data_IF_226807623708
#
_entry.id   IF_226807623708
#
_cell.length_a   1.000
_cell.length_b   1.000
_cell.length_c   1.000
_cell.angle_alpha   90.00
_cell.angle_beta   90.00
_cell.angle_gamma   90.00
#
_symmetry.space_group_name_H-M   'P 1'
#
loop_
_entity.id
_entity.type
_entity.pdbx_description
1 polymer ?
#
# COMPACT_ATOMS: atom_id res chain seq x y z
N UNK A 1 -5.32 -2.29 3.21
CA UNK A 1 -4.16 -1.53 3.92
C UNK A 1 -3.08 -2.09 3.85
N UNK A 2 -2.59 -2.70 4.48
CA UNK A 2 -1.10 -3.70 4.47
C UNK A 2 -1.41 -4.10 2.63
N UNK A 3 -0.61 -3.09 2.20
CA UNK A 3 -0.22 -3.21 0.16
C UNK A 3 0.94 -3.16 0.17
N UNK A 4 1.29 -3.17 -0.76
CA UNK A 4 2.66 -2.81 -1.70
C UNK A 4 3.26 -1.04 -1.08
N UNK A 5 2.79 -0.56 -0.98
CA UNK A 5 3.01 0.98 -0.25
C UNK A 5 3.91 0.64 0.89
N UNK A 6 4.01 -0.15 2.08
CA UNK A 6 4.56 -0.93 2.69
C UNK A 6 6.74 -0.37 2.49
N UNK A 7 6.24 -0.98 1.20
CA UNK A 7 8.34 -1.68 0.76
C UNK A 7 8.48 -0.03 0.58
N UNK A 8 7.84 1.51 -0.05
CA UNK A 8 8.59 2.07 -0.37
C UNK A 8 8.83 3.20 1.41
N UNK A 9 8.20 2.61 2.56
CA UNK A 9 8.28 3.71 3.58
C UNK A 9 10.02 3.52 3.74
N UNK A 10 10.88 2.59 3.60
CA UNK A 10 12.16 3.15 4.11
C UNK A 10 13.09 4.41 3.63
N UNK A 11 12.52 3.80 2.27
CA UNK A 11 13.12 4.92 1.12
C UNK A 11 12.80 6.25 1.34
N UNK A 12 11.10 6.33 1.76
CA UNK A 12 10.31 7.50 2.07
C UNK A 12 11.37 7.96 3.44
N UNK A 13 11.47 7.28 4.32
CA UNK A 13 12.67 8.04 6.14
C UNK A 13 13.97 8.30 4.90
N UNK A 14 14.44 7.95 3.83
CA UNK A 14 15.87 8.58 3.41
C UNK A 14 15.15 9.69 2.98
N UNK A 15 14.34 10.03 2.04
CA UNK A 15 14.24 11.11 1.64
C UNK A 15 13.97 12.14 2.89
N UNK A 16 12.99 11.66 3.71
CA UNK A 16 12.79 12.61 5.13
C UNK A 16 13.85 13.11 6.25
N UNK A 17 14.49 11.76 6.11
CA UNK A 17 15.30 12.08 7.43
C UNK A 17 14.54 11.22 8.83
N UNK A 18 15.58 11.05 9.85
CA UNK A 18 14.84 10.84 10.62
C UNK A 18 13.96 11.48 12.00
N UNK A 19 14.13 12.67 11.66
CA UNK A 19 13.57 13.57 12.99
C UNK A 19 11.75 13.85 11.87
N UNK A 20 11.96 14.12 10.86
CA UNK A 20 10.63 14.28 9.71
C UNK A 20 9.89 13.12 9.59
N UNK A 21 10.33 12.05 9.16
CA UNK A 21 10.12 11.14 8.50
C UNK A 21 9.76 10.12 9.31
N UNK A 22 9.99 10.39 11.21
CA UNK A 22 9.45 9.39 12.29
C UNK A 22 7.90 10.22 12.24
N UNK A 23 8.31 11.68 12.38
CA UNK A 23 6.99 12.57 12.97
C UNK A 23 5.55 12.07 11.61
N UNK A 24 6.04 12.10 10.22
CA UNK A 24 5.48 11.88 9.50
C UNK A 24 4.42 10.78 9.69
N UNK A 25 5.46 9.34 9.63
CA UNK A 25 4.53 8.15 9.52
C UNK A 25 3.55 8.13 10.87
N UNK A 26 4.21 8.80 12.21
CA UNK A 26 3.30 8.44 13.67
C UNK A 26 1.99 9.05 13.23
N UNK A 27 2.36 10.78 12.52
CA UNK A 27 0.71 11.78 12.46
C UNK A 27 0.17 11.02 11.14
N UNK A 28 0.47 10.18 10.11
CA UNK A 28 -0.17 9.79 9.06
C UNK A 28 -1.07 8.70 9.69
N UNK A 29 -0.19 7.71 10.34
CA UNK A 29 -0.75 6.33 11.30
C UNK A 29 -1.55 7.68 12.17
N UNK A 30 -2.12 8.30 12.83
CA UNK A 30 -2.74 8.83 13.91
C UNK A 30 -4.50 9.29 12.96
N UNK A 31 -3.55 10.43 11.41
CA UNK A 31 -4.98 11.03 11.51
C UNK A 31 -5.47 10.20 10.20
N UNK A 32 -5.22 8.98 9.61
CA UNK A 32 -5.70 8.01 8.68
C UNK A 32 -6.63 7.19 9.81
N UNK A 33 -6.22 6.79 10.63
CA UNK A 33 -7.34 5.79 12.00
C UNK A 33 -8.29 7.01 12.33
N UNK A 34 -8.15 8.54 12.35
CA UNK A 34 -9.49 9.07 12.90
C UNK A 34 -10.27 9.50 11.82
N UNK A 35 -9.61 9.42 10.43
CA UNK A 35 -10.59 10.28 9.19
C UNK A 35 -10.92 8.96 9.17
N UNK A 36 -10.51 7.55 8.98
CA UNK A 36 -11.36 6.74 8.85
C UNK A 36 -12.28 6.04 9.54
N UNK A 37 -12.26 6.48 11.48
CA UNK A 37 -13.39 6.61 11.62
C UNK A 37 -14.46 7.18 11.92
N UNK A 38 -14.15 8.69 11.32
CA UNK A 38 -15.00 9.66 10.34
C UNK A 38 -15.68 9.19 9.80
N UNK A 39 -15.40 8.09 8.54
CA UNK A 39 -16.01 7.74 7.62
C UNK A 39 -17.07 6.49 8.14
N UNK A 40 -16.49 5.69 8.99
CA UNK A 40 -17.28 4.60 9.29
C UNK A 40 -18.68 5.25 10.61
N UNK A 41 -18.65 6.29 10.85
CA UNK A 41 -19.56 6.83 11.76
C UNK A 41 -20.88 7.56 10.62
N UNK A 42 -20.12 8.00 9.74
CA UNK A 42 -20.40 8.83 8.68
C UNK A 42 -21.64 7.88 7.55
N UNK A 43 -21.10 7.06 7.62
CA UNK A 43 -21.64 6.40 6.66
C UNK A 43 -23.23 5.71 6.97
N UNK A 44 -23.77 6.43 8.56
CA UNK A 44 -25.05 5.76 8.88
C UNK A 44 -25.32 7.07 9.72
N UNK A 45 -24.91 8.13 9.03
CA UNK A 45 -25.05 9.06 10.44
C UNK A 45 -26.81 10.06 10.19
N UNK A 46 -27.52 9.55 9.01
CA UNK A 46 -28.75 10.40 8.93
C UNK A 46 -29.35 9.18 9.02
N UNK A 47 -30.71 9.14 10.18
CA UNK A 47 -31.77 8.17 10.45
C UNK A 47 -32.38 7.46 8.74
N UNK A 48 -32.07 6.24 8.31
CA UNK A 48 -33.09 5.74 7.53
C UNK A 48 -32.09 5.79 5.69
N UNK A 49 -31.11 6.27 6.35
CA UNK A 49 -29.94 6.23 5.19
C UNK A 49 -28.71 5.97 5.37
N UNK A 50 -28.11 5.08 4.33
CA UNK A 50 -26.44 4.76 4.38
C UNK A 50 -25.91 5.35 3.38
N UNK A 51 -24.69 6.08 3.36
CA UNK A 51 -23.99 6.58 2.63
C UNK A 51 -22.76 5.24 2.06
N UNK A 52 -23.04 4.40 1.10
CA UNK A 52 -22.32 3.24 0.89
C UNK A 52 -21.42 3.49 -0.13
N UNK A 53 -20.90 4.88 -0.98
CA UNK A 53 -20.41 5.22 -1.97
C UNK A 53 -19.59 6.24 -1.15
N UNK A 54 -18.46 6.76 -1.47
CA UNK A 54 -17.63 8.03 -1.13
C UNK A 54 -18.36 9.26 -1.87
N UNK A 55 -18.66 8.94 -3.05
CA UNK A 55 -18.90 10.13 -3.54
C UNK A 55 -20.86 10.50 -3.41
N UNK A 56 -21.20 9.88 -2.58
CA UNK A 56 -22.64 9.86 -1.45
C UNK A 56 -22.26 10.91 -0.37
N UNK A 57 -21.06 10.37 -0.01
CA UNK A 57 -21.06 11.74 1.27
C UNK A 57 -20.50 12.91 0.56
N UNK A 58 -19.95 12.89 -0.35
CA UNK A 58 -19.67 14.13 -1.02
C UNK A 58 -20.59 14.54 -1.58
N UNK A 59 -22.10 14.11 -2.26
CA UNK A 59 -22.88 15.12 -2.63
C UNK A 59 -23.81 15.18 -1.32
N UNK A 60 -23.76 14.72 0.15
CA UNK A 60 -23.98 15.11 1.01
C UNK A 60 -23.66 16.50 1.39
N UNK A 61 -22.69 16.49 1.58
CA UNK A 61 -21.83 17.32 2.30
C UNK A 61 -21.71 18.86 1.59
N UNK A 62 -21.84 18.62 0.12
CA UNK A 62 -21.25 19.76 -1.22
C UNK A 62 -22.90 20.00 -1.87
N UNK A 63 -23.23 19.31 -1.78
CA UNK A 63 -24.78 18.65 -2.51
C UNK A 63 -24.71 18.24 -3.88
N UNK A 64 -25.63 18.24 -4.39
CA UNK A 64 -25.26 16.56 -5.90
C UNK A 64 -24.43 16.90 -6.57
N UNK A 65 -24.05 18.42 -7.59
CA UNK A 65 -23.50 18.09 -8.77
C UNK A 65 -22.55 18.52 -8.19
N UNK A 66 -22.20 19.38 -7.20
CA UNK A 66 -20.77 19.75 -6.40
C UNK A 66 -19.59 18.74 -6.27
N UNK A 67 -20.10 18.20 -5.19
CA UNK A 67 -20.01 17.15 -4.37
C UNK A 67 -19.50 15.57 -5.51
N UNK A 68 -19.70 15.53 -7.24
CA UNK A 68 -19.67 14.83 -7.78
C UNK A 68 -18.32 15.48 -8.24
N UNK A 69 -18.79 16.88 -8.66
CA UNK A 69 -17.51 17.32 -9.57
C UNK A 69 -15.89 17.52 -8.67
N UNK A 70 -16.34 17.51 -7.40
CA UNK A 70 -15.64 17.55 -6.14
C UNK A 70 -14.50 15.80 -6.25
N UNK A 71 -15.40 15.09 -5.60
CA UNK A 71 -14.68 13.73 -5.03
C UNK A 71 -14.41 12.92 -6.31
N UNK A 72 -15.21 12.58 -7.51
CA UNK A 72 -15.36 11.75 -8.35
C UNK A 72 -13.63 11.95 -9.48
N UNK A 73 -13.23 13.10 -9.60
CA UNK A 73 -11.87 13.56 -10.23
C UNK A 73 -10.41 12.78 -9.47
N UNK A 74 -10.63 12.99 -7.97
CA UNK A 74 -10.09 12.66 -6.67
C UNK A 74 -10.05 11.23 -6.77
N UNK A 75 -10.87 10.71 -6.55
CA UNK A 75 -11.25 8.88 -6.64
C UNK A 75 -10.32 8.43 -8.11
N UNK A 76 -10.96 9.03 -9.12
CA UNK A 76 -10.38 8.86 -10.27
C UNK A 76 -8.57 8.52 -10.63
N UNK A 77 -8.33 9.88 -9.81
CA UNK A 77 -6.82 9.80 -10.06
C UNK A 77 -5.71 8.93 -8.58
N UNK A 78 -6.93 8.86 -7.89
CA UNK A 78 -6.22 7.55 -6.72
C UNK A 78 -6.22 6.36 -7.51
N UNK A 79 -7.44 5.50 -8.21
CA UNK A 79 -7.19 4.49 -8.57
C UNK A 79 -6.37 4.70 -9.70
N UNK A 80 -6.55 5.38 -10.50
CA UNK A 80 -5.62 5.08 -11.65
C UNK A 80 -4.01 4.97 -11.13
N UNK A 81 -3.72 5.90 -10.43
CA UNK A 81 -2.51 6.02 -9.93
C UNK A 81 -2.09 4.62 -9.11
N UNK A 82 -2.99 3.94 -8.38
CA UNK A 82 -2.90 2.67 -7.78
C UNK A 82 -2.43 1.72 -8.69
N UNK A 83 -3.15 1.51 -9.66
CA UNK A 83 -3.22 0.81 -10.95
C UNK A 83 -1.46 0.76 -11.53
N UNK A 84 -1.11 2.21 -11.94
CA UNK A 84 -0.05 2.27 -12.59
C UNK A 84 1.37 2.08 -11.45
N UNK A 85 1.16 2.12 -9.52
CA UNK A 85 2.00 1.63 -8.76
C UNK A 85 2.07 0.57 -8.97
N UNK A 86 1.52 -0.57 -8.69
CA UNK A 86 0.77 -2.20 -8.86
C UNK A 86 1.32 -2.74 -10.03
N UNK A 87 1.17 -2.12 -11.67
CA UNK A 87 2.00 -2.85 -12.69
C UNK A 87 3.48 -2.73 -12.21
N UNK A 88 3.98 -1.14 -12.08
CA UNK A 88 5.38 -1.20 -12.06
C UNK A 88 5.78 -1.73 -10.76
N UNK A 89 4.95 -2.10 -9.60
CA UNK A 89 5.41 -3.07 -8.46
C UNK A 89 5.67 -4.10 -8.58
N UNK A 90 4.75 -4.83 -9.53
CA UNK A 90 4.86 -6.23 -9.95
C UNK A 90 5.91 -6.29 -10.83
N UNK A 91 5.84 -5.94 -11.94
CA UNK A 91 6.79 -5.74 -12.79
C UNK A 91 8.76 -5.60 -12.04
N UNK A 92 8.92 -5.27 -11.49
CA UNK A 92 10.07 -5.19 -10.33
C UNK A 92 10.52 -5.95 -9.80
N UNK A 93 9.38 -6.23 -9.02
CA UNK A 93 9.14 -7.86 -8.19
C UNK A 93 9.83 -9.01 -9.41
N UNK A 94 8.91 -9.49 -10.23
CA UNK A 94 9.11 -10.77 -11.40
C UNK A 94 10.48 -10.16 -11.80
N UNK A 95 11.21 -8.94 -11.95
CA UNK A 95 12.36 -8.81 -12.52
C UNK A 95 13.49 -9.16 -11.31
N UNK A 96 13.31 -8.68 -10.14
CA UNK A 96 14.02 -9.57 -9.09
C UNK A 96 13.77 -10.67 -8.93
N UNK A 97 12.89 -11.39 -8.72
CA UNK A 97 12.83 -12.66 -8.71
C UNK A 97 13.62 -13.36 -10.16
N UNK A 98 13.49 -12.75 -11.18
CA UNK A 98 14.17 -13.41 -11.98
C UNK A 98 15.87 -13.14 -12.17
N UNK A 99 16.58 -12.25 -11.59
CA UNK A 99 18.11 -12.11 -12.04
C UNK A 99 18.58 -12.61 -10.60
N UNK A 100 17.30 -13.24 -9.21
CA UNK A 100 17.83 -13.65 -8.65
C UNK A 100 17.84 -15.26 -8.58
N UNK A 101 17.10 -15.87 -9.50
CA UNK A 101 16.89 -17.03 -9.63
C UNK A 101 18.07 -17.78 -11.04
N UNK A 102 17.89 -16.95 -11.66
CA UNK A 102 19.00 -17.19 -12.99
C UNK A 102 20.16 -15.74 -12.76
N UNK A 103 20.91 -15.40 -12.32
CA UNK A 103 21.97 -14.57 -12.48
C UNK A 103 22.72 -14.70 -13.53
N UNK A 104 22.96 -16.18 -14.90
CA UNK A 104 23.23 -16.16 -15.85
C UNK A 104 22.22 -15.94 -16.69
N UNK A 105 21.53 -15.16 -16.43
CA UNK A 105 20.40 -15.11 -17.90
C UNK A 105 20.73 -14.05 -18.14
N UNK A 106 20.32 -13.66 -19.57
CA UNK A 106 20.04 -12.25 -20.02
C UNK A 106 19.24 -10.90 -19.06
N UNK A 107 20.16 -9.89 -19.61
CA UNK A 107 19.32 -9.17 -18.88
C UNK A 107 18.38 -8.46 -19.73
N UNK A 108 16.95 -8.97 -19.09
CA UNK A 108 15.60 -7.94 -19.78
C UNK A 108 15.00 -7.03 -18.89
N UNK A 109 14.80 -6.00 -19.92
CA UNK A 109 14.12 -4.56 -19.59
C UNK A 109 13.22 -4.46 -18.63
N UNK A 110 12.94 -4.10 -17.52
CA UNK A 110 11.76 -4.08 -16.98
C UNK A 110 10.46 -3.43 -17.59
N UNK A 111 10.82 -3.12 -18.52
CA UNK A 111 9.43 -2.77 -19.27
C UNK A 111 8.71 -3.72 -19.87
N UNK A 112 9.53 -5.11 -19.98
CA UNK A 112 9.19 -6.73 -20.74
C UNK A 112 8.07 -7.28 -19.68
N UNK A 113 9.12 -7.10 -18.03
CA UNK A 113 8.38 -7.83 -16.83
C UNK A 113 7.12 -7.18 -16.32
N UNK A 114 7.00 -5.73 -16.73
CA UNK A 114 5.60 -4.77 -16.58
C UNK A 114 4.78 -5.13 -17.65
N UNK A 115 5.08 -5.65 -18.58
CA UNK A 115 3.92 -6.36 -19.51
C UNK A 115 3.75 -7.91 -19.48
N UNK A 116 4.59 -8.63 -19.04
CA UNK A 116 4.31 -9.95 -18.37
C UNK A 116 3.44 -9.87 -17.57
N UNK A 117 2.95 -8.92 -16.26
CA UNK A 117 2.77 -8.68 -15.39
C UNK A 117 1.17 -8.45 -15.63
N UNK A 118 1.15 -7.45 -16.45
CA UNK A 118 0.12 -6.70 -16.93
C UNK A 118 -0.95 -7.38 -18.02
N UNK A 119 0.07 -9.27 -18.55
CA UNK A 119 -0.91 -10.15 -19.24
C UNK A 119 -1.51 -10.61 -18.27
N UNK A 120 -1.13 -10.80 -17.39
CA UNK A 120 -1.80 -11.56 -16.38
C UNK A 120 -3.06 -11.03 -15.64
N UNK A 121 -3.13 -10.00 -16.00
CA UNK A 121 -4.46 -8.51 -15.27
C UNK A 121 -5.48 -8.68 -16.43
N UNK A 122 -4.67 -9.07 -17.96
CA UNK A 122 -5.50 -9.15 -19.36
C UNK A 122 -6.33 -10.17 -19.14
N UNK A 123 -5.82 -11.55 -18.66
CA UNK A 123 -6.31 -12.30 -18.89
C UNK A 123 -7.72 -12.55 -17.86
N UNK A 124 -7.57 -12.19 -16.25
CA UNK A 124 -8.29 -12.19 -15.36
C UNK A 124 -9.27 -11.13 -15.71
N UNK A 125 -9.39 -9.97 -16.25
CA UNK A 125 -10.36 -9.06 -16.46
C UNK A 125 -11.37 -9.57 -17.36
N UNK A 126 -10.80 -10.69 -18.04
CA UNK A 126 -12.20 -11.52 -19.05
C UNK A 126 -12.35 -12.73 -17.98
N UNK A 127 -12.68 -13.04 -17.06
CA UNK A 127 -13.06 -14.09 -16.15
C UNK A 127 -14.44 -13.21 -15.69
N UNK A 128 -15.66 -13.85 -16.22
CA UNK A 128 -16.95 -13.44 -15.75
C UNK A 128 -17.12 -13.53 -14.27
N UNK A 129 -17.31 -14.08 -13.52
CA UNK A 129 -17.33 -14.64 -11.92
C UNK A 129 -16.01 -14.83 -11.30
N UNK A 130 -15.51 -13.78 -10.27
CA UNK A 130 -15.26 -14.30 -9.16
C UNK A 130 -15.65 -15.25 -7.97
N UNK A 131 -16.33 -16.33 -8.36
CA UNK A 131 -16.82 -16.60 -7.08
C UNK A 131 -16.34 -17.22 -6.01
N UNK A 132 -15.16 -16.76 -5.24
CA UNK A 132 -14.91 -16.63 -4.66
C UNK A 132 -13.30 -15.65 -4.27
N UNK A 133 -13.99 -14.75 -4.62
CA UNK A 133 -12.80 -13.38 -3.69
C UNK A 133 -12.25 -13.24 -2.73
N UNK A 134 -13.09 -14.12 -1.40
CA UNK A 134 -12.82 -13.87 -0.29
C UNK A 134 -11.50 -14.92 -0.23
N UNK A 135 -11.65 -16.60 -0.70
CA UNK A 135 -10.10 -16.77 -1.03
C UNK A 135 -8.65 -16.24 -1.54
N UNK A 136 -9.27 -15.20 -2.77
CA UNK A 136 -7.97 -14.66 -2.98
C UNK A 136 -7.80 -13.50 -2.30
N UNK A 137 -8.56 -12.86 -1.46
CA UNK A 137 -8.28 -11.63 -0.33
C UNK A 137 -7.62 -12.17 0.71
N UNK A 138 -7.67 -13.48 1.27
CA UNK A 138 -7.34 -13.93 2.07
C UNK A 138 -5.74 -14.52 2.09
N UNK A 139 -5.77 -14.97 0.91
CA UNK A 139 -4.24 -15.52 -0.02
C UNK A 139 -3.45 -14.34 0.08
N UNK A 140 -3.91 -13.04 -0.96
CA UNK A 140 -3.50 -11.66 -1.15
C UNK A 140 -2.88 -10.89 0.30
N UNK A 141 -3.92 -11.16 2.09
CA UNK A 141 -3.56 -10.67 3.05
C UNK A 141 -2.21 -11.76 3.46
N UNK A 142 -2.06 -12.96 3.00
CA UNK A 142 -1.65 -13.22 3.98
C UNK A 142 0.11 -13.14 3.13
N UNK A 143 0.11 -13.24 1.98
CA UNK A 143 1.29 -12.72 0.94
C UNK A 143 2.15 -11.22 1.83
N UNK A 144 0.96 -10.56 1.89
CA UNK A 144 1.03 -9.08 2.30
C UNK A 144 1.95 -9.15 3.77
N UNK A 145 1.75 -9.47 4.64
CA UNK A 145 1.79 -9.89 5.99
C UNK A 145 3.65 -10.35 6.05
N UNK A 146 3.36 -11.76 4.88
CA UNK A 146 5.01 -12.72 4.85
C UNK A 146 5.71 -11.47 4.45
N UNK A 147 5.51 -10.59 3.19
CA UNK A 147 6.64 -10.24 2.51
C UNK A 147 7.33 -9.05 3.18
N UNK A 148 6.45 -7.80 4.38
CA UNK A 148 6.53 -7.05 5.09
C UNK A 148 7.28 -7.98 6.26
N UNK A 149 7.44 -8.84 7.07
CA UNK A 149 8.04 -9.57 7.97
C UNK A 149 9.43 -10.10 7.18
N UNK A 150 9.32 -10.33 5.82
CA UNK A 150 10.90 -10.95 5.42
C UNK A 150 10.75 -9.73 5.26
N UNK A 151 10.71 -8.36 4.96
CA UNK A 151 11.27 -7.03 4.77
C UNK A 151 11.85 -6.80 5.74
N UNK A 152 11.82 -6.37 6.96
CA UNK A 152 12.33 -6.19 7.99
C UNK A 152 13.38 -7.11 8.98
N UNK A 153 12.48 -8.80 8.57
CA UNK A 153 13.33 -9.51 9.32
C UNK A 153 15.05 -9.68 8.63
N UNK A 154 14.90 -9.58 7.55
CA UNK A 154 16.14 -10.01 6.50
C UNK A 154 16.67 -8.74 6.78
N UNK A 155 16.22 -7.83 6.74
CA UNK A 155 16.90 -6.43 6.70
C UNK A 155 17.99 -6.19 8.31
N UNK A 156 17.21 -6.64 9.44
CA UNK A 156 17.82 -6.87 10.80
C UNK A 156 19.14 -8.11 10.62
N UNK A 157 18.71 -9.39 10.05
CA UNK A 157 19.63 -10.03 9.61
C UNK A 157 21.02 -9.79 8.71
N UNK A 158 20.47 -8.71 7.85
CA UNK A 158 21.98 -8.35 7.39
C UNK A 158 22.45 -7.18 7.65
N UNK A 159 22.09 -6.61 8.97
CA UNK A 159 22.30 -5.47 9.44
C UNK A 159 22.97 -4.28 9.06
N UNK A 160 23.64 -3.80 9.75
CA UNK A 160 24.00 -2.11 9.54
C UNK A 160 24.71 -2.09 8.25
N UNK A 161 24.35 -1.47 7.47
CA UNK A 161 25.29 -1.58 6.31
C UNK A 161 26.61 -0.34 6.34
N UNK A 162 27.72 -0.91 5.56
CA UNK A 162 29.06 -0.22 5.53
C UNK A 162 28.61 0.92 5.08
N UNK A 163 29.27 1.79 5.82
CA UNK A 163 29.13 3.87 5.66
C UNK A 163 28.14 4.03 5.29
N UNK A 164 26.52 3.58 6.26
CA UNK A 164 25.54 4.23 6.04
C UNK A 164 25.33 5.50 6.44
N UNK A 165 24.19 6.26 6.10
CA UNK A 165 24.33 7.60 5.91
C UNK A 165 22.66 7.75 6.38
N UNK A 166 22.47 8.58 7.59
CA UNK A 166 20.98 9.33 7.50
C UNK A 166 20.98 10.45 7.30
N UNK A 167 21.37 11.12 6.57
CA UNK A 167 21.48 12.67 6.00
C UNK A 167 20.14 12.58 5.13
N UNK A 168 19.92 13.80 4.32
CA UNK A 168 19.17 13.86 3.30
C UNK A 168 20.04 13.22 2.11
N UNK A 169 19.27 12.85 1.58
CA UNK A 169 19.73 11.73 -0.04
C UNK A 169 20.42 12.63 -0.91
N UNK A 170 19.69 13.46 -1.49
CA UNK A 170 19.73 14.65 -2.09
C UNK A 170 20.54 15.77 -1.42
N UNK A 171 21.91 16.22 -2.65
CA UNK A 171 22.98 16.80 -2.06
C UNK A 171 22.67 18.64 -2.29
N UNK A 172 21.33 18.86 -2.86
CA UNK A 172 20.82 19.97 -3.37
C UNK A 172 19.91 20.59 -2.51
N UNK A 173 19.59 21.89 -2.31
CA UNK A 173 18.43 22.00 -1.01
C UNK A 173 16.99 21.97 -2.41
N UNK A 174 17.19 22.00 -2.75
CA UNK A 174 16.27 21.78 -4.48
C UNK A 174 15.68 20.73 -4.59
N UNK A 175 16.92 19.58 -4.64
CA UNK A 175 16.63 18.65 -4.78
C UNK A 175 15.94 17.86 -3.08
N UNK A 176 16.51 18.01 -1.98
CA UNK A 176 15.90 17.71 -0.55
C UNK A 176 14.19 18.42 -0.45
N UNK A 177 14.06 19.65 -0.70
CA UNK A 177 12.56 20.33 -1.42
C UNK A 177 11.73 18.47 -1.78
N UNK A 178 12.19 18.86 -2.96
CA UNK A 178 11.61 18.19 -4.20
C UNK A 178 11.42 16.06 -3.60
N UNK A 179 12.20 15.98 -2.92
CA UNK A 179 12.36 14.57 -2.59
C UNK A 179 11.75 14.54 -1.28
N UNK A 180 11.53 15.47 -0.13
CA UNK A 180 10.39 15.47 1.15
C UNK A 180 9.17 15.79 0.08
N UNK A 181 8.39 16.12 -0.15
CA UNK A 181 7.27 15.93 -1.19
C UNK A 181 6.90 14.96 -1.66
N UNK A 182 7.50 14.37 -1.90
CA UNK A 182 7.99 13.03 -3.37
C UNK A 182 7.41 11.62 -2.06
N UNK A 183 8.47 12.12 -0.65
CA UNK A 183 8.37 11.13 0.62
C UNK A 183 6.92 11.57 1.10
N UNK A 184 6.43 12.15 0.87
CA UNK A 184 4.92 12.64 1.76
C UNK A 184 4.13 12.17 0.52
N UNK A 185 4.25 11.60 -0.51
CA UNK A 185 3.49 11.21 -1.22
C UNK A 185 3.39 9.72 -1.01
N UNK A 186 4.92 9.25 -0.35
CA UNK A 186 4.55 7.83 -0.54
C UNK A 186 4.09 6.95 0.54
N UNK A 187 4.70 8.23 1.59
CA UNK A 187 3.82 7.65 3.29
C UNK A 187 1.89 7.92 3.18
N UNK A 188 1.71 8.92 2.13
CA UNK A 188 0.20 8.49 1.72
C UNK A 188 -0.26 7.79 1.35
N UNK A 189 -0.03 7.39 0.35
CA UNK A 189 -0.14 5.99 -0.77
C UNK A 189 0.01 4.95 0.14
N UNK A 190 1.24 4.72 1.23
CA UNK A 190 0.97 3.51 2.11
C UNK A 190 0.13 3.45 2.54
N UNK A 191 -0.66 5.01 3.51
CA UNK A 191 -2.15 4.54 4.21
C UNK A 191 -3.24 4.49 3.20
N UNK A 192 -3.12 3.81 2.40
CA UNK A 192 -4.76 3.39 1.45
C UNK A 192 -5.71 2.58 2.21
N UNK A 193 -6.66 3.25 1.74
CA UNK A 193 -7.97 2.71 2.09
C UNK A 193 -9.30 2.73 2.52
N UNK A 194 -9.53 4.57 2.69
CA UNK A 194 -10.22 5.46 2.45
C UNK A 194 -11.56 5.17 1.03
N UNK A 195 -11.03 4.77 0.36
CA UNK A 195 -11.84 4.95 -1.07
C UNK A 195 -12.39 3.66 -1.37
N UNK A 196 -12.65 2.40 -0.39
CA UNK A 196 -13.15 1.21 -0.20
C UNK A 196 -13.96 1.40 0.76
N UNK A 197 -13.31 2.05 2.03
CA UNK A 197 -14.18 1.73 3.65
C UNK A 197 -15.86 1.74 3.50
N UNK A 198 -16.45 2.33 2.81
CA UNK A 198 -17.88 2.56 2.77
C UNK A 198 -18.26 1.85 2.54
N UNK A 199 -17.62 0.94 1.00
CA UNK A 199 -18.19 -0.29 0.35
C UNK A 199 -17.92 -1.51 0.60
N UNK A 200 -17.10 -1.44 1.33
CA UNK A 200 -16.46 -2.68 2.85
C UNK A 200 -18.08 -2.69 3.78
N UNK A 201 -17.97 -1.76 4.68
CA UNK A 201 -19.12 -1.30 5.81
C UNK A 201 -20.66 -1.86 4.88
N UNK A 202 -20.81 -1.34 3.91
CA UNK A 202 -21.74 -1.24 3.19
C UNK A 202 -22.33 -3.22 3.09
N UNK A 203 -21.72 -3.95 2.54
CA UNK A 203 -21.46 -5.64 3.14
C UNK A 203 -22.23 -5.80 4.55
N UNK A 204 -21.71 -5.12 5.48
CA UNK A 204 -22.06 -5.43 7.03
C UNK A 204 -23.49 -5.46 7.25
N UNK A 205 -24.11 -6.61 7.56
CA UNK A 205 -25.83 -6.03 7.82
C UNK A 205 -25.78 -5.02 8.94
N UNK A 206 -27.20 -4.50 8.85
CA UNK A 206 -27.16 -3.00 9.27
C UNK A 206 -28.87 -3.24 10.24
N UNK A 207 -28.84 -2.80 11.09
CA UNK A 207 -30.48 -2.40 12.08
C UNK A 207 -30.63 -1.38 12.81
N UNK A 208 -31.33 -0.94 12.59
CA UNK A 208 -31.24 0.12 13.89
C UNK A 208 -31.09 0.27 15.27
N UNK A 209 -30.72 -1.19 15.69
CA UNK A 209 -30.64 -1.61 17.04
C UNK A 209 -29.53 -2.19 17.10
N UNK A 210 -29.16 -2.32 15.82
CA UNK A 210 -27.58 -3.22 15.57
C UNK A 210 -26.78 -2.24 14.37
N UNK A 211 -26.52 -1.28 14.44
CA UNK A 211 -25.73 -0.64 12.88
C UNK A 211 -23.93 -1.00 12.62
N UNK A 212 -24.36 -1.22 11.44
CA UNK A 212 -23.24 -1.86 10.75
C UNK A 212 -21.36 -1.04 11.64
N UNK A 213 -21.45 0.30 12.17
CA UNK A 213 -20.03 0.96 12.47
C UNK A 213 -19.88 0.31 13.57
N UNK A 214 -20.59 -0.05 14.61
CA UNK A 214 -19.77 -0.98 15.58
C UNK A 214 -18.70 -2.32 15.04
N UNK A 215 -19.38 -3.26 14.44
CA UNK A 215 -18.72 -4.44 13.80
C UNK A 215 -17.58 -4.14 12.92
N UNK A 216 -17.76 -2.88 12.32
CA UNK A 216 -16.84 -2.48 10.86
C UNK A 216 -15.70 -1.80 11.93
N UNK A 217 -16.16 -0.73 12.91
CA UNK A 217 -14.78 -0.23 13.68
C UNK A 217 -13.68 -1.11 14.65
N UNK A 218 -14.11 -2.10 14.84
CA UNK A 218 -13.26 -3.18 15.69
C UNK A 218 -12.88 -3.79 14.68
N UNK A 219 -12.93 -4.15 13.08
CA UNK A 219 -12.21 -4.16 11.94
C UNK A 219 -11.10 -3.30 11.83
N UNK A 220 -11.31 -2.09 11.57
CA UNK A 220 -10.64 -1.11 11.82
C UNK A 220 -9.57 -1.10 12.50
N UNK A 221 -9.77 -1.29 14.07
CA UNK A 221 -9.04 -1.23 14.96
C UNK A 221 -7.92 -2.37 14.72
N UNK A 222 -8.26 -3.11 14.08
CA UNK A 222 -7.40 -4.64 13.94
C UNK A 222 -6.62 -4.25 13.00
N UNK A 223 -7.23 -3.90 12.10
CA UNK A 223 -6.34 -3.81 10.88
C UNK A 223 -5.51 -2.49 10.78
N UNK A 224 -6.03 -1.75 11.82
CA UNK A 224 -4.83 -0.41 11.89
C UNK A 224 -3.42 -1.12 13.05
N UNK A 225 -3.72 -2.35 14.05
CA UNK A 225 -2.63 -2.27 14.92
C UNK A 225 -1.82 -3.33 13.69
N UNK A 226 -2.53 -4.60 12.95
CA UNK A 226 -1.18 -5.22 12.29
C UNK A 226 -0.71 -3.89 10.83
N UNK A 227 -1.65 -2.94 10.40
CA UNK A 227 -0.63 -1.92 9.88
C UNK A 227 0.52 -0.82 10.72
N UNK A 228 0.08 -1.11 12.12
CA UNK A 228 1.44 -0.73 12.91
C UNK A 228 2.23 -1.75 12.98
N UNK A 229 2.24 -2.71 12.76
CA UNK A 229 3.17 -4.30 12.86
C UNK A 229 3.52 -4.56 12.30
N UNK A 230 3.07 -3.95 10.55
CA UNK A 230 4.18 -4.06 9.60
C UNK A 230 5.00 -2.95 8.87
N UNK A 231 3.91 -1.72 9.57
CA UNK A 231 4.54 -0.44 9.05
C UNK A 231 5.48 0.01 9.24
N UNK A 232 5.79 0.45 10.70
CA UNK A 232 6.50 0.61 11.42
C UNK A 232 8.23 -0.10 11.39
N UNK A 233 7.81 -1.48 11.63
CA UNK A 233 9.37 -2.15 11.46
C UNK A 233 9.96 -1.87 9.99
N UNK A 234 9.30 -2.26 9.25
CA UNK A 234 9.63 -1.85 8.08
C UNK A 234 10.28 -0.73 7.91
N UNK A 235 9.33 0.60 7.93
CA UNK A 235 10.21 1.58 7.81
C UNK A 235 11.57 2.22 8.80
N UNK A 236 11.31 1.66 9.92
CA UNK A 236 12.49 1.79 10.81
C UNK A 236 13.32 1.07 10.50
N UNK A 237 13.50 -0.03 10.70
CA UNK A 237 14.71 -1.09 10.72
C UNK A 237 15.13 -0.90 9.75
N UNK A 238 14.22 -0.91 8.16
CA UNK A 238 15.06 -0.52 6.87
C UNK A 238 15.59 0.41 6.84
N UNK A 239 15.33 2.06 7.14
CA UNK A 239 16.08 2.86 6.90
C UNK A 239 17.32 2.72 7.61
N UNK A 240 16.99 1.97 9.40
CA UNK A 240 18.12 2.25 10.42
C UNK A 240 19.12 1.03 9.79
N UNK A 241 18.59 0.39 8.70
CA UNK A 241 20.10 -1.29 8.16
C UNK A 241 20.49 -0.24 7.24
N UNK A 242 19.51 0.06 6.15
CA UNK A 242 20.08 0.80 4.78
C UNK A 242 20.47 2.11 4.82
N UNK A 243 19.77 3.12 5.44
CA UNK A 243 20.40 4.92 5.23
C UNK A 243 19.96 4.91 3.90
N UNK A 244 20.40 6.01 3.25
CA UNK A 244 20.24 6.62 2.41
C UNK A 244 20.71 5.64 0.95
N UNK A 245 21.05 4.58 1.29
CA UNK A 245 21.67 3.55 0.19
C UNK A 245 20.07 2.58 -0.37
N UNK A 246 19.21 2.80 0.45
CA UNK A 246 18.15 2.02 0.10
C UNK A 246 17.30 2.22 -0.68
N UNK A 247 16.72 1.32 -1.51
CA UNK A 247 16.02 1.15 -2.84
C UNK A 247 14.92 1.93 -2.54
N UNK A 248 13.95 1.98 -3.89
CA UNK A 248 12.31 2.82 -3.60
C UNK A 248 11.81 1.15 -2.99
N UNK A 249 11.88 0.19 -3.19
CA UNK A 249 11.54 -1.12 -2.54
C UNK A 249 12.80 -1.90 -1.58
N UNK A 250 12.14 -1.93 -0.27
CA UNK A 250 13.40 -2.38 0.11
C UNK A 250 13.60 -3.75 0.16
N UNK A 251 12.95 -4.86 -0.13
CA UNK A 251 13.38 -5.83 -1.43
C UNK A 251 13.98 -5.85 -2.20
N UNK A 252 14.13 -5.05 -2.63
CA UNK A 252 15.37 -4.85 -3.87
C UNK A 252 16.49 -4.53 -3.59
N UNK A 253 16.43 -3.79 -2.10
CA UNK A 253 17.58 -3.51 -1.08
C UNK A 253 18.72 -4.79 -0.96
N UNK A 254 17.78 -5.63 -0.50
CA UNK A 254 17.96 -7.75 -0.39
C UNK A 254 18.81 -7.83 -1.09
N UNK A 255 19.94 -8.82 -1.05
CA UNK A 255 20.62 -9.77 -1.88
C UNK A 255 20.79 -11.23 -1.32
N UNK A 256 20.85 -11.70 -0.04
CA UNK A 256 20.90 -12.63 0.66
C UNK A 256 19.81 -13.18 1.99
N UNK A 257 19.61 -14.37 1.71
CA UNK A 257 19.62 -15.69 0.72
C UNK A 257 18.82 -15.27 -0.23
N UNK A 258 19.31 -15.87 -1.37
CA UNK A 258 18.66 -15.70 -2.87
C UNK A 258 17.35 -16.10 -2.81
N UNK A 259 17.01 -17.41 -2.53
CA UNK A 259 15.75 -18.10 -1.89
C UNK A 259 14.60 -17.08 -1.44
N UNK A 260 15.40 -16.88 -0.20
CA UNK A 260 14.39 -16.29 0.63
C UNK A 260 14.09 -14.67 -0.27
N UNK A 261 15.01 -14.07 -0.90
CA UNK A 261 14.37 -12.54 -1.65
C UNK A 261 13.68 -13.06 -2.84
N UNK A 262 13.97 -13.98 -3.85
CA UNK A 262 13.09 -14.73 -5.10
C UNK A 262 11.50 -15.09 -4.03
N UNK A 263 11.81 -15.90 -3.39
CA UNK A 263 10.23 -15.73 -2.76
C UNK A 263 9.49 -15.01 -2.12
N UNK A 264 10.36 -13.50 -1.46
CA UNK A 264 9.58 -12.65 -0.89
C UNK A 264 8.57 -11.55 -1.88
N UNK A 265 9.59 -11.61 -3.65
CA UNK A 265 8.97 -11.03 -4.28
C UNK A 265 8.16 -11.46 -5.11
N UNK A 266 7.75 -12.78 -5.18
CA UNK A 266 6.89 -13.35 -5.70
C UNK A 266 5.69 -13.24 -4.71
N UNK A 267 5.75 -13.17 -3.57
CA UNK A 267 4.56 -12.61 -2.62
C UNK A 267 3.91 -11.48 -2.53
N UNK A 268 5.11 -10.55 -3.16
CA UNK A 268 4.34 -9.00 -4.17
C UNK A 268 4.17 -9.83 -5.06
N UNK A 269 3.91 -10.53 -6.05
CA UNK A 269 3.32 -10.76 -7.21
C UNK A 269 1.79 -11.31 -7.21
N UNK A 270 1.88 -11.75 -6.60
CA UNK A 270 0.74 -13.14 -5.75
C UNK A 270 -0.42 -12.09 -5.26
N UNK A 271 -0.05 -11.15 -4.15
CA UNK A 271 -0.40 -10.18 -3.73
C UNK A 271 -1.14 -9.14 -4.55
N UNK A 272 -0.51 -8.44 -5.54
CA UNK A 272 -0.73 -7.48 -6.35
C UNK A 272 -1.97 -7.58 -7.33
N UNK A 273 -1.33 -9.12 -7.68
CA UNK A 273 -2.44 -9.86 -8.65
C UNK A 273 -3.67 -9.95 -8.16
N UNK A 274 -4.25 -10.29 -6.48
CA UNK A 274 -5.08 -10.25 -5.79
C UNK A 274 -6.37 -9.38 -5.79
N UNK A 275 -4.87 -7.84 -5.89
CA UNK A 275 -5.44 -6.29 -5.74
C UNK A 275 -6.35 -5.93 -6.66
N UNK A 276 -6.31 -6.60 -7.81
CA UNK A 276 -7.17 -6.02 -8.61
C UNK A 276 -8.55 -6.65 -9.16
N UNK A 277 -9.02 -7.52 -8.05
CA UNK A 277 -10.60 -7.81 -7.97
C UNK A 277 -11.38 -6.90 -7.64
N UNK A 278 -11.78 -6.57 -9.46
CA UNK A 278 -13.26 -5.94 -9.03
C UNK A 278 -14.58 -6.14 -9.12
N UNK A 279 -15.10 -6.36 -8.55
CA UNK A 279 -16.50 -6.34 -8.54
C UNK A 279 -16.93 -6.08 -9.93
N UNK A 280 -17.88 -6.48 -10.66
CA UNK A 280 -18.51 -5.99 -11.77
C UNK A 280 -20.25 -5.88 -11.56
#
# INVERSE_FOLDING_TARGET
MVGAGVLSLPYAMSELGWGPGVTVLILSWIITLYTLWQMVEMHEMVPGRRFDRYHELGQYAFGEKLGLYIVVPQQLIVEVGVCIVYMVTGGKSLKKFHDTVCSTCKDIKLTYFIMIFASVHFVLSHLPNFNSISGVSLAAAVMSLSYSTIAWGASVDKGVQQDVQYGYKAKTTAGTVFNFFSALGDVAFAYAGHNVVLEIQATIPSTPEKPSKGPMWRGVIVAYIVVALCYFPVALVGYWMFGNSVQDNILISLEKPAWLIAMANMFVVVHVIGSYQVRI
#
